data_IF_381423404166
#
_entry.id   IF_381423404166
#
_cell.length_a   1.000
_cell.length_b   1.000
_cell.length_c   1.000
_cell.angle_alpha   90.00
_cell.angle_beta   90.00
_cell.angle_gamma   90.00
#
_symmetry.space_group_name_H-M   'P 1'
#
loop_
_entity.id
_entity.type
_entity.pdbx_description
1 polymer ?
#
# COMPACT_ATOMS: atom_id res chain seq x y z
N UNK A 1 -53.15 5.36 -34.82
CA UNK A 1 -51.77 4.29 -34.66
C UNK A 1 -50.78 4.94 -34.06
N UNK A 2 -50.75 5.44 -32.90
CA UNK A 2 -49.36 5.14 -31.99
C UNK A 2 -48.31 4.31 -31.96
N UNK A 3 -46.99 5.33 -32.43
CA UNK A 3 -46.41 5.40 -31.44
C UNK A 3 -45.11 6.09 -31.52
N UNK A 4 -44.58 6.76 -30.27
CA UNK A 4 -43.57 7.97 -30.73
C UNK A 4 -41.84 7.37 -29.81
N UNK A 5 -41.43 8.25 -30.41
CA UNK A 5 -40.04 8.83 -29.27
C UNK A 5 -38.97 7.83 -30.81
N UNK A 6 -37.74 8.94 -31.19
CA UNK A 6 -37.19 9.90 -30.39
C UNK A 6 -36.32 9.79 -29.50
N UNK A 7 -35.06 9.51 -29.85
CA UNK A 7 -33.72 9.84 -29.09
C UNK A 7 -33.38 9.52 -27.46
N UNK A 8 -32.67 8.99 -27.27
CA UNK A 8 -31.63 9.03 -26.51
C UNK A 8 -30.01 8.03 -26.54
N UNK A 9 -29.27 8.53 -26.92
CA UNK A 9 -28.08 7.82 -26.64
C UNK A 9 -27.80 7.14 -24.91
N UNK A 10 -28.01 5.87 -24.77
CA UNK A 10 -27.30 5.54 -23.46
C UNK A 10 -26.21 4.58 -23.73
N UNK A 11 -25.21 5.84 -23.53
CA UNK A 11 -23.85 4.93 -23.38
C UNK A 11 -24.24 4.84 -21.74
N UNK A 12 -23.85 3.22 -22.04
CA UNK A 12 -24.43 2.61 -20.46
C UNK A 12 -22.30 2.70 -20.35
N UNK A 13 -22.06 3.48 -19.90
CA UNK A 13 -20.81 3.29 -18.86
C UNK A 13 -21.30 2.08 -18.06
N UNK A 14 -21.24 1.25 -18.03
CA UNK A 14 -20.57 -0.04 -17.08
C UNK A 14 -19.62 0.92 -16.53
N UNK A 15 -19.58 1.48 -15.87
CA UNK A 15 -18.86 1.65 -14.28
C UNK A 15 -18.03 0.81 -14.09
N UNK A 16 -17.13 0.16 -14.62
CA UNK A 16 -16.33 -1.21 -13.61
C UNK A 16 -16.39 -0.31 -12.16
N UNK A 17 -16.65 -1.16 -11.34
CA UNK A 17 -16.55 -1.16 -9.81
C UNK A 17 -14.45 -1.02 -10.03
N UNK A 18 -14.10 -0.36 -10.27
CA UNK A 18 -12.71 0.50 -9.68
C UNK A 18 -12.73 -0.18 -8.45
N UNK A 19 -12.13 -0.93 -8.21
CA UNK A 19 -12.55 -1.91 -7.16
C UNK A 19 -10.99 -0.80 -6.12
N UNK A 20 -11.12 -0.84 -4.54
CA UNK A 20 -10.06 -0.42 -3.88
C UNK A 20 -9.40 -2.00 -4.39
N UNK A 21 -8.35 -1.60 -5.00
CA UNK A 21 -7.61 -2.77 -5.18
C UNK A 21 -6.47 -3.12 -4.01
N UNK A 22 -5.99 -1.56 -3.89
CA UNK A 22 -5.16 -1.41 -2.22
C UNK A 22 -6.30 -1.50 -1.05
N UNK A 23 -7.16 -1.65 -1.11
CA UNK A 23 -8.43 -2.08 -0.26
C UNK A 23 -7.80 -0.56 0.84
N UNK A 24 -8.22 -0.85 1.96
CA UNK A 24 -8.60 0.40 3.39
C UNK A 24 -7.04 1.52 2.90
N UNK A 25 -6.22 0.92 1.73
CA UNK A 25 -4.84 1.63 1.24
C UNK A 25 -4.88 2.48 0.76
N UNK A 26 -6.24 2.94 -0.52
CA UNK A 26 -6.28 3.34 -1.25
C UNK A 26 -6.37 4.97 -1.08
N UNK A 27 -6.50 5.65 -0.04
CA UNK A 27 -6.70 6.96 0.50
C UNK A 27 -5.67 7.74 1.20
N UNK A 28 -4.36 6.44 1.55
CA UNK A 28 -3.34 6.49 1.71
C UNK A 28 -2.49 7.05 -0.18
N UNK A 29 -2.49 5.56 -0.60
CA UNK A 29 -2.05 6.11 -2.19
C UNK A 29 -2.81 7.45 -2.52
N UNK A 30 -3.84 7.72 -3.19
CA UNK A 30 -4.42 8.81 -3.54
C UNK A 30 -3.88 9.98 -2.59
N UNK A 31 -3.43 10.25 -1.60
CA UNK A 31 -3.14 11.61 -0.60
C UNK A 31 -1.61 11.90 -1.13
N UNK A 32 -1.26 10.54 -2.37
CA UNK A 32 0.59 11.02 -2.43
C UNK A 32 0.63 11.46 -3.63
N UNK A 33 -0.41 11.70 -4.86
CA UNK A 33 -0.91 11.96 -6.18
C UNK A 33 -0.01 13.56 -6.34
N UNK A 34 -0.52 14.40 -5.57
CA UNK A 34 0.38 15.80 -5.38
C UNK A 34 1.85 15.86 -5.50
N UNK A 35 2.54 15.03 -4.68
CA UNK A 35 3.92 14.47 -4.73
C UNK A 35 4.30 13.71 -5.94
N UNK A 36 3.40 13.29 -6.18
CA UNK A 36 4.22 12.09 -7.39
C UNK A 36 5.58 12.25 -8.33
N UNK A 37 5.53 13.63 -8.82
CA UNK A 37 6.95 13.62 -9.68
C UNK A 37 8.12 13.82 -8.64
N UNK A 38 7.79 14.27 -7.20
CA UNK A 38 9.04 14.66 -6.32
C UNK A 38 9.44 13.76 -5.82
N UNK A 39 8.39 12.54 -5.33
CA UNK A 39 8.45 10.92 -4.86
C UNK A 39 9.72 10.15 -5.60
N UNK A 40 9.01 10.19 -7.21
CA UNK A 40 9.96 9.50 -8.43
C UNK A 40 11.40 9.52 -8.84
N UNK A 41 11.56 11.17 -8.20
CA UNK A 41 12.77 11.52 -8.54
C UNK A 41 13.56 11.47 -6.98
N UNK A 42 12.92 10.98 -5.71
CA UNK A 42 13.90 10.55 -4.49
C UNK A 42 14.56 9.39 -4.88
N UNK A 43 16.01 8.86 -4.36
CA UNK A 43 16.70 7.81 -4.17
C UNK A 43 16.34 6.79 -3.42
N UNK A 44 16.31 5.82 -3.70
CA UNK A 44 16.23 4.47 -2.65
C UNK A 44 16.23 4.82 -0.90
N UNK A 45 17.32 5.42 -0.69
CA UNK A 45 17.89 5.22 0.24
C UNK A 45 16.81 6.52 1.49
N UNK A 46 16.18 7.62 0.48
CA UNK A 46 14.92 8.34 1.24
C UNK A 46 13.65 7.10 2.05
N UNK A 47 13.72 6.33 1.04
CA UNK A 47 12.16 5.53 1.65
C UNK A 47 12.98 4.86 2.55
N UNK A 48 14.04 4.03 2.67
CA UNK A 48 14.85 3.61 3.58
C UNK A 48 14.91 4.10 5.00
N UNK A 49 15.24 5.41 4.66
CA UNK A 49 15.09 6.39 6.06
C UNK A 49 14.42 6.82 6.91
N UNK A 50 13.12 7.17 5.43
CA UNK A 50 11.87 7.30 6.22
C UNK A 50 11.10 6.01 7.29
N UNK A 51 11.61 4.90 6.36
CA UNK A 51 10.86 3.75 7.06
C UNK A 51 11.96 3.80 8.57
N UNK A 52 13.18 3.93 9.15
CA UNK A 52 13.98 3.75 10.01
C UNK A 52 13.30 4.79 10.75
N UNK A 53 12.88 6.34 10.16
CA UNK A 53 13.04 6.91 11.27
C UNK A 53 11.47 6.84 12.47
N UNK A 54 10.35 5.99 10.99
CA UNK A 54 8.70 5.86 11.76
C UNK A 54 8.60 4.62 12.89
N UNK A 55 10.24 3.62 12.75
CA UNK A 55 10.50 2.96 13.78
C UNK A 55 11.19 3.55 15.12
N UNK A 56 11.73 4.27 14.83
CA UNK A 56 12.42 5.17 16.05
C UNK A 56 11.01 6.08 16.44
N UNK A 57 9.97 6.49 15.73
CA UNK A 57 9.33 7.12 16.44
C UNK A 57 8.30 6.46 17.34
N UNK A 58 7.74 4.86 16.64
CA UNK A 58 7.09 4.28 17.37
C UNK A 58 7.97 3.45 18.59
N UNK A 59 8.68 3.07 18.56
CA UNK A 59 9.69 2.84 19.75
C UNK A 59 10.00 4.24 21.19
N UNK A 60 9.48 5.37 20.69
CA UNK A 60 9.24 6.08 21.42
C UNK A 60 7.52 6.69 22.34
N UNK A 61 6.55 6.10 20.98
CA UNK A 61 5.80 6.26 21.80
C UNK A 61 5.11 4.69 22.60
N UNK A 62 5.96 3.42 22.00
CA UNK A 62 5.50 2.13 23.13
C UNK A 62 6.29 2.37 24.13
N UNK A 63 7.47 3.24 24.22
CA UNK A 63 8.32 3.61 25.82
C UNK A 63 6.90 4.42 26.42
N UNK A 64 6.62 5.51 26.12
CA UNK A 64 5.21 6.18 26.70
C UNK A 64 4.24 5.74 26.75
N UNK A 65 3.84 4.65 26.33
CA UNK A 65 2.64 3.80 26.99
C UNK A 65 1.60 3.64 25.76
N UNK A 66 2.31 4.70 24.71
CA UNK A 66 0.55 5.07 23.83
C UNK A 66 1.15 3.98 22.42
N UNK A 67 -0.13 3.43 23.22
CA UNK A 67 -0.37 2.35 21.95
C UNK A 67 -1.01 2.69 20.80
N UNK A 68 -1.87 3.71 20.52
CA UNK A 68 -2.63 4.41 19.59
C UNK A 68 -1.61 4.87 18.70
N UNK A 69 -0.99 5.86 18.78
CA UNK A 69 0.05 6.39 18.33
C UNK A 69 0.91 5.50 17.97
N UNK A 70 1.59 4.70 18.84
CA UNK A 70 2.58 3.47 18.06
C UNK A 70 1.32 2.86 16.56
N UNK A 71 0.52 2.68 17.01
CA UNK A 71 -0.46 2.02 15.67
C UNK A 71 0.00 2.72 14.73
N UNK A 72 -0.44 4.28 14.61
CA UNK A 72 -0.09 5.32 13.59
C UNK A 72 1.35 5.09 12.93
N UNK A 73 2.15 4.89 13.39
CA UNK A 73 3.84 5.10 12.46
C UNK A 73 3.67 4.05 12.16
N UNK A 74 3.17 2.83 12.72
CA UNK A 74 3.01 1.17 11.85
C UNK A 74 2.35 1.64 10.00
N UNK A 75 1.29 2.38 10.43
CA UNK A 75 0.20 2.67 9.26
C UNK A 75 1.35 3.82 8.36
N UNK A 76 1.88 4.44 9.23
CA UNK A 76 2.99 5.62 8.13
C UNK A 76 4.31 4.73 7.56
N UNK A 77 4.81 3.40 8.46
CA UNK A 77 5.54 2.25 7.60
C UNK A 77 4.99 1.86 6.08
N UNK A 78 3.36 1.48 6.66
CA UNK A 78 2.68 0.71 5.09
C UNK A 78 2.49 1.91 4.22
N UNK A 79 2.61 3.25 4.63
CA UNK A 79 2.47 4.21 3.76
C UNK A 79 3.97 4.43 2.88
N UNK A 80 4.32 4.21 3.33
CA UNK A 80 6.05 4.15 3.11
C UNK A 80 6.19 3.48 1.82
N UNK A 81 6.38 2.09 2.04
CA UNK A 81 6.16 0.95 1.31
C UNK A 81 5.64 1.02 0.22
N UNK A 82 4.28 1.45 0.30
CA UNK A 82 3.56 1.92 -0.70
C UNK A 82 3.91 2.59 -1.93
N UNK A 83 4.59 3.52 -1.20
CA UNK A 83 5.31 5.18 -1.97
C UNK A 83 6.33 4.26 -2.57
N UNK A 84 7.67 3.35 -1.75
CA UNK A 84 8.42 2.64 -2.93
C UNK A 84 7.95 1.74 -4.03
N UNK A 85 6.96 0.98 -3.89
CA UNK A 85 6.33 0.18 -4.96
C UNK A 85 5.91 1.48 -6.04
N UNK A 86 5.24 2.70 -5.87
CA UNK A 86 4.69 3.60 -6.99
C UNK A 86 6.24 4.00 -7.46
N UNK A 87 7.31 4.31 -6.44
CA UNK A 87 8.58 4.71 -6.74
C UNK A 87 9.46 3.22 -7.98
N UNK A 88 8.93 1.97 -7.80
CA UNK A 88 9.13 1.06 -8.38
C UNK A 88 8.46 0.99 -9.93
N UNK A 89 7.45 1.55 -9.93
CA UNK A 89 6.08 1.74 -11.35
C UNK A 89 5.39 1.03 -10.81
N UNK A 90 4.64 0.88 -10.09
CA UNK A 90 3.70 -0.46 -10.01
C UNK A 90 2.72 0.37 -9.58
N UNK A 91 1.58 -0.12 -10.31
CA UNK A 91 0.25 0.76 -10.20
C UNK A 91 -0.67 0.16 -8.84
N UNK A 92 -1.63 0.62 -8.25
CA UNK A 92 -2.36 -0.20 -7.57
C UNK A 92 -3.03 -1.22 -7.63
N UNK A 93 -3.16 -1.96 -8.64
CA UNK A 93 -3.53 -3.21 -9.32
C UNK A 93 -2.61 -4.32 -9.39
N UNK A 94 -1.41 -3.88 -9.36
CA UNK A 94 0.24 -4.33 -9.63
C UNK A 94 0.39 -4.59 -8.27
N UNK A 95 0.23 -3.07 -7.35
CA UNK A 95 0.39 -3.85 -5.83
C UNK A 95 -0.22 -4.90 -5.30
N UNK A 96 -1.59 -4.77 -5.69
CA UNK A 96 -2.76 -6.07 -4.80
C UNK A 96 -2.60 -7.04 -5.27
N UNK A 97 -1.81 -7.18 -6.76
CA UNK A 97 -1.43 -9.03 -6.99
C UNK A 97 -0.20 -9.27 -6.68
N UNK A 98 0.76 -7.95 -6.34
CA UNK A 98 2.23 -8.87 -5.69
C UNK A 98 1.60 -9.37 -4.75
N UNK A 99 0.86 -8.74 -3.95
CA UNK A 99 0.93 -8.80 -2.29
C UNK A 99 0.14 -10.07 -1.91
N UNK A 100 -0.87 -10.54 -3.09
CA UNK A 100 -1.70 -11.24 -2.97
C UNK A 100 -1.16 -12.48 -3.14
N UNK A 101 -0.60 -12.61 -4.25
CA UNK A 101 0.29 -13.48 -4.86
C UNK A 101 1.93 -14.35 -3.69
N UNK A 102 2.45 -12.79 -3.21
CA UNK A 102 3.14 -13.44 -1.96
C UNK A 102 2.42 -13.91 -0.80
N UNK A 103 1.27 -13.69 -0.87
CA UNK A 103 0.69 -13.75 0.52
C UNK A 103 0.18 -15.75 0.44
N UNK A 104 -0.12 -15.89 -0.75
CA UNK A 104 -0.87 -17.32 -1.22
C UNK A 104 0.59 -18.05 -1.20
N UNK A 105 1.74 -17.60 -2.24
CA UNK A 105 2.61 -18.73 -2.84
C UNK A 105 3.64 -18.56 -1.19
N UNK A 106 4.32 -17.43 -1.23
CA UNK A 106 5.57 -17.47 0.03
C UNK A 106 4.97 -17.74 1.63
N UNK A 107 3.96 -17.19 2.20
CA UNK A 107 3.30 -16.99 3.44
C UNK A 107 2.76 -17.97 4.20
N UNK A 108 1.30 -18.34 3.17
CA UNK A 108 0.65 -19.12 3.75
C UNK A 108 1.29 -20.06 4.15
N UNK A 109 0.71 -21.01 4.87
CA UNK A 109 1.54 -22.39 5.76
C UNK A 109 3.39 -21.81 6.38
N UNK A 110 3.76 -21.00 5.83
CA UNK A 110 5.36 -20.88 5.75
C UNK A 110 5.43 -19.70 6.58
N UNK A 111 4.51 -18.88 7.32
CA UNK A 111 5.24 -17.78 8.27
C UNK A 111 6.28 -18.36 8.89
N UNK A 112 6.17 -19.39 10.37
CA UNK A 112 7.48 -19.92 11.21
C UNK A 112 8.63 -19.58 10.62
N UNK A 113 8.57 -21.07 9.53
CA UNK A 113 9.83 -20.60 8.58
C UNK A 113 10.40 -19.49 8.25
N UNK A 114 10.13 -18.62 7.62
CA UNK A 114 10.14 -17.63 7.69
C UNK A 114 10.91 -16.37 8.97
N UNK A 115 10.66 -16.73 9.89
CA UNK A 115 10.99 -16.06 11.19
C UNK A 115 12.02 -17.06 11.56
N UNK A 116 12.51 -18.22 11.32
CA UNK A 116 13.34 -19.07 11.63
C UNK A 116 14.56 -18.22 10.41
N UNK A 117 14.15 -18.06 9.09
CA UNK A 117 15.28 -17.78 8.47
C UNK A 117 15.75 -16.33 8.47
N UNK A 118 15.03 -15.39 9.28
CA UNK A 118 15.45 -14.38 9.80
C UNK A 118 16.08 -14.58 10.62
N UNK A 119 15.95 -15.30 11.61
CA UNK A 119 16.60 -15.66 12.81
C UNK A 119 17.49 -16.00 12.35
N UNK A 120 18.49 -17.13 11.33
CA UNK A 120 19.00 -17.77 11.29
C UNK A 120 20.34 -17.04 9.73
N UNK A 121 19.79 -16.17 9.65
CA UNK A 121 20.34 -15.46 8.83
C UNK A 121 21.13 -14.06 8.89
N UNK A 122 20.01 -13.22 9.60
CA UNK A 122 20.07 -12.13 10.60
C UNK A 122 20.70 -11.62 11.61
N UNK A 123 20.13 -12.77 12.12
CA UNK A 123 20.36 -12.52 13.66
C UNK A 123 19.10 -11.83 14.64
N UNK A 124 17.84 -11.87 13.84
CA UNK A 124 17.07 -10.79 14.13
C UNK A 124 15.71 -11.83 14.33
#
# INVERSE_FOLDING_TARGET
MNIAGVDHLANDTEGGVMTDEIGPFRGMWDAWDEAHDEITRKPLSHFRRAADIQFDELEGHLAAGDREAAAREVADIISIAINTMRWLGHTPEEIAEITRSRAELRMKGQASSILIKYMDQYGI
#
